data_IF_321387899171
#
_entry.id   IF_321387899171
#
_cell.length_a   1.000
_cell.length_b   1.000
_cell.length_c   1.000
_cell.angle_alpha   90.00
_cell.angle_beta   90.00
_cell.angle_gamma   90.00
#
_symmetry.space_group_name_H-M   'P 1'
#
loop_
_entity.id
_entity.type
_entity.pdbx_description
1 polymer ?
#
# COMPACT_ATOMS: atom_id res chain seq x y z
N UNK A 1 -6.97 -4.95 5.94
CA UNK A 1 -5.96 -5.62 6.70
C UNK A 1 -4.72 -5.50 6.27
N UNK A 2 -3.95 -5.34 7.17
CA UNK A 2 -2.15 -5.27 7.27
C UNK A 2 -1.46 -6.63 7.96
N UNK A 3 -0.23 -7.35 7.38
CA UNK A 3 0.34 -7.81 7.85
C UNK A 3 0.55 -7.67 9.66
N UNK A 4 1.08 -8.12 10.89
CA UNK A 4 1.54 -8.01 11.71
C UNK A 4 2.88 -7.03 11.75
N UNK A 5 3.64 -7.85 11.07
CA UNK A 5 4.90 -7.52 10.85
C UNK A 5 5.24 -6.48 9.80
N UNK A 6 3.97 -6.17 8.83
CA UNK A 6 3.93 -4.54 7.78
C UNK A 6 4.83 -3.52 8.23
N UNK A 7 5.97 -3.62 6.86
CA UNK A 7 6.28 -2.19 6.49
C UNK A 7 5.86 -1.58 5.03
N UNK A 8 6.21 -0.68 5.40
CA UNK A 8 6.34 0.04 3.57
C UNK A 8 7.78 1.16 3.76
N UNK A 9 8.31 0.85 2.24
CA UNK A 9 9.27 2.24 1.86
C UNK A 9 8.19 3.53 1.28
N UNK A 10 8.63 4.23 1.49
CA UNK A 10 7.90 5.59 0.88
C UNK A 10 8.67 6.24 -0.39
N UNK A 11 8.00 7.12 -0.36
CA UNK A 11 8.79 7.76 -1.59
C UNK A 11 9.97 8.55 -1.49
N UNK A 12 10.12 8.64 -0.19
CA UNK A 12 11.81 9.21 0.40
C UNK A 12 12.82 7.96 0.78
N UNK A 13 12.26 6.84 0.31
CA UNK A 13 13.35 6.12 0.53
C UNK A 13 12.83 5.69 2.16
N UNK A 14 12.56 6.06 2.58
CA UNK A 14 12.64 5.60 4.34
C UNK A 14 11.27 4.64 4.61
N UNK A 15 11.91 3.55 5.42
CA UNK A 15 11.49 2.71 5.83
C UNK A 15 9.91 3.39 7.13
N UNK A 16 8.91 2.75 6.89
CA UNK A 16 7.86 2.96 7.89
C UNK A 16 7.52 1.71 8.36
N UNK A 17 7.22 1.82 10.09
CA UNK A 17 6.17 0.75 10.38
C UNK A 17 4.72 0.48 10.50
N UNK A 18 4.52 -0.48 10.27
CA UNK A 18 3.22 -0.89 10.46
C UNK A 18 2.28 0.11 12.26
N UNK A 19 2.90 0.41 12.73
CA UNK A 19 2.38 1.25 13.94
C UNK A 19 2.19 3.06 13.44
N UNK A 20 3.05 3.19 12.51
CA UNK A 20 3.63 4.41 12.08
C UNK A 20 2.28 5.12 11.62
N UNK A 21 2.65 4.04 10.01
CA UNK A 21 1.61 4.23 9.11
C UNK A 21 -0.02 4.24 9.58
N UNK A 22 -0.82 3.39 10.72
CA UNK A 22 -1.55 3.31 11.65
C UNK A 22 -1.88 5.27 12.28
N UNK A 23 -1.13 5.15 12.90
CA UNK A 23 -1.12 6.35 13.62
C UNK A 23 -1.01 7.40 12.72
N UNK A 24 -1.07 7.91 11.39
CA UNK A 24 -0.42 8.73 10.69
C UNK A 24 -2.14 8.52 9.74
N UNK A 25 -2.66 7.43 9.31
CA UNK A 25 -4.23 7.25 8.85
C UNK A 25 -5.03 7.72 10.09
N UNK A 26 -4.99 7.36 11.36
CA UNK A 26 -5.76 7.64 12.25
C UNK A 26 -5.69 9.48 12.31
N UNK A 27 -5.04 10.35 12.32
CA UNK A 27 -4.54 11.57 12.08
C UNK A 27 -4.90 11.83 10.93
N UNK A 28 -4.69 11.69 9.48
CA UNK A 28 -5.56 11.83 8.53
C UNK A 28 -6.98 11.74 8.60
N UNK A 29 -7.53 10.75 8.87
CA UNK A 29 -8.74 10.35 9.47
C UNK A 29 -9.66 11.68 10.16
N UNK A 30 -9.17 12.22 11.30
CA UNK A 30 -9.61 13.24 11.77
C UNK A 30 -9.74 14.60 11.17
N UNK A 31 -9.53 14.60 10.04
CA UNK A 31 -9.35 15.82 8.77
C UNK A 31 -9.19 15.15 7.50
N UNK A 32 -9.94 14.70 7.03
CA UNK A 32 -9.80 14.17 5.52
C UNK A 32 -9.21 15.35 4.62
N UNK A 33 -8.48 15.04 3.90
CA UNK A 33 -7.71 15.89 3.23
C UNK A 33 -8.28 15.84 1.64
N UNK A 34 -8.63 16.48 1.00
CA UNK A 34 -9.50 16.77 -0.49
C UNK A 34 -8.63 16.39 -1.15
N UNK A 35 -8.30 14.83 -1.85
CA UNK A 35 -7.31 14.28 -2.49
C UNK A 35 -8.15 13.62 -3.89
N UNK A 36 -7.29 14.00 -4.52
CA UNK A 36 -7.83 13.71 -6.44
C UNK A 36 -6.84 12.65 -7.01
N UNK A 37 -7.11 11.04 -6.52
CA UNK A 37 -6.78 9.86 -7.26
C UNK A 37 -7.20 9.46 -7.77
N UNK A 38 -5.90 8.78 -8.76
CA UNK A 38 -6.69 7.83 -9.55
C UNK A 38 -5.13 6.27 -9.87
N UNK A 39 -5.99 5.57 -9.80
CA UNK A 39 -5.13 4.23 -10.14
C UNK A 39 -5.44 3.38 -11.06
N UNK A 40 -4.42 2.89 -12.24
CA UNK A 40 -4.50 1.82 -13.18
C UNK A 40 -3.12 1.40 -13.02
N UNK A 41 -3.31 0.11 -14.24
CA UNK A 41 -1.75 -0.42 -14.87
C UNK A 41 -2.04 -1.57 -14.16
N UNK A 42 -2.83 -2.23 -13.16
CA UNK A 42 -2.79 -3.06 -12.20
C UNK A 42 -2.05 -4.47 -13.15
N UNK A 43 -1.02 -4.54 -12.31
CA UNK A 43 -0.76 -6.35 -12.77
C UNK A 43 -0.57 -6.81 -11.37
N UNK A 44 -1.49 -8.05 -10.88
CA UNK A 44 -0.96 -9.32 -10.10
C UNK A 44 -0.48 -10.02 -10.77
N UNK A 45 0.53 -11.29 -9.55
CA UNK A 45 1.42 -11.79 -9.96
C UNK A 45 1.71 -12.84 -8.79
N UNK A 46 1.16 -14.22 -8.95
CA UNK A 46 1.67 -15.42 -7.59
C UNK A 46 3.27 -15.19 -7.77
N UNK A 47 3.70 -15.26 -6.73
CA UNK A 47 5.28 -15.12 -5.88
C UNK A 47 5.73 -16.62 -5.91
N UNK A 48 4.56 -16.96 -5.01
CA UNK A 48 4.24 -18.34 -4.66
C UNK A 48 3.19 -18.88 -3.95
N UNK A 49 3.16 -20.11 -3.55
CA UNK A 49 1.55 -20.35 -3.19
C UNK A 49 1.00 -19.53 -1.82
N UNK A 50 -0.12 -18.72 -2.31
CA UNK A 50 -0.57 -17.38 -1.28
C UNK A 50 -0.17 -16.43 -1.42
N UNK A 51 0.65 -16.56 -1.65
CA UNK A 51 1.84 -14.88 -2.33
C UNK A 51 1.95 -14.50 -3.37
N UNK A 52 1.15 -13.00 -3.41
CA UNK A 52 0.71 -12.70 -4.57
C UNK A 52 1.95 -10.91 -4.39
N UNK A 53 2.45 -10.78 -5.47
CA UNK A 53 2.73 -9.65 -5.73
C UNK A 53 1.62 -8.57 -7.03
N UNK A 54 1.06 -7.27 -6.17
CA UNK A 54 0.36 -6.32 -6.97
C UNK A 54 0.96 -5.03 -7.22
N UNK A 55 1.72 -4.94 -8.17
CA UNK A 55 1.74 -3.54 -8.98
C UNK A 55 1.08 -3.01 -9.35
N UNK A 56 1.01 -1.67 -9.47
CA UNK A 56 0.42 0.07 -10.13
C UNK A 56 0.41 0.77 -10.27
N UNK A 57 0.38 2.25 -10.94
CA UNK A 57 0.25 3.52 -11.00
C UNK A 57 -0.38 3.92 -9.82
N UNK A 58 -0.32 4.95 -9.18
CA UNK A 58 -1.26 5.99 -8.58
C UNK A 58 -0.65 7.87 -8.88
N UNK A 59 -1.71 8.19 -9.55
CA UNK A 59 -1.86 9.60 -9.49
C UNK A 59 -2.09 10.14 -8.45
N UNK A 60 -1.57 11.10 -7.47
CA UNK A 60 -2.29 11.52 -6.56
C UNK A 60 -2.17 13.28 -6.43
N UNK A 61 -3.07 13.86 -6.75
CA UNK A 61 -2.35 14.82 -6.43
C UNK A 61 -1.79 15.52 -7.50
N UNK A 62 -1.99 14.87 -9.20
CA UNK A 62 -1.38 15.23 -9.82
C UNK A 62 0.46 14.23 -9.95
N UNK A 63 0.87 13.95 -8.66
CA UNK A 63 1.89 13.35 -8.68
C UNK A 63 1.77 11.62 -9.08
N UNK A 64 2.34 10.95 -9.83
CA UNK A 64 2.15 9.98 -10.42
C UNK A 64 3.30 9.12 -9.80
N UNK A 65 3.20 8.00 -9.53
CA UNK A 65 4.01 7.39 -8.82
C UNK A 65 3.95 5.38 -8.81
N UNK A 66 4.79 5.17 -9.10
CA UNK A 66 4.60 3.17 -9.28
C UNK A 66 4.68 2.43 -7.70
N UNK A 67 3.39 1.54 -7.13
CA UNK A 67 3.53 1.02 -6.32
C UNK A 67 3.86 -0.74 -6.52
N UNK A 68 4.20 -1.14 -5.57
CA UNK A 68 4.60 -2.74 -4.98
C UNK A 68 4.22 -3.29 -4.17
N UNK A 69 2.97 -4.19 -4.14
CA UNK A 69 2.33 -4.50 -2.73
C UNK A 69 2.68 -6.31 -2.46
N UNK A 70 2.89 -6.58 -1.48
CA UNK A 70 3.20 -8.03 -1.74
C UNK A 70 2.15 -8.22 -0.06
N UNK A 71 0.85 -9.35 -0.88
CA UNK A 71 -0.01 -9.60 -0.37
C UNK A 71 0.14 -11.26 -0.49
N UNK A 72 -0.44 -11.31 0.97
CA UNK A 72 -0.59 -13.38 1.45
C UNK A 72 -2.04 -13.41 1.53
N UNK A 73 -2.47 -14.31 0.91
CA UNK A 73 -3.71 -15.12 1.09
C UNK A 73 -3.99 -15.63 2.51
N UNK A 74 -5.18 -15.50 3.46
CA UNK A 74 -5.48 -16.43 4.21
C UNK A 74 -5.06 -17.65 3.70
N UNK A 75 -4.26 -18.64 4.67
CA UNK A 75 -4.49 -20.30 4.32
C UNK A 75 -5.86 -20.72 3.94
N UNK A 76 -6.16 -21.22 3.31
CA UNK A 76 -7.55 -22.35 3.53
C UNK A 76 -7.25 -23.35 4.09
N UNK A 77 -7.83 -23.07 5.13
CA UNK A 77 -7.63 -25.01 5.45
C UNK A 77 -8.94 -25.58 5.62
#
# INVERSE_FOLDING_TARGET
>A
MTAPDFWETGASGRRYSRAYVLAALDERYKAPPAEEWETSDFRCQELAAVVYLLTYTLVLNGERTRRATNWQSPAVS
#
